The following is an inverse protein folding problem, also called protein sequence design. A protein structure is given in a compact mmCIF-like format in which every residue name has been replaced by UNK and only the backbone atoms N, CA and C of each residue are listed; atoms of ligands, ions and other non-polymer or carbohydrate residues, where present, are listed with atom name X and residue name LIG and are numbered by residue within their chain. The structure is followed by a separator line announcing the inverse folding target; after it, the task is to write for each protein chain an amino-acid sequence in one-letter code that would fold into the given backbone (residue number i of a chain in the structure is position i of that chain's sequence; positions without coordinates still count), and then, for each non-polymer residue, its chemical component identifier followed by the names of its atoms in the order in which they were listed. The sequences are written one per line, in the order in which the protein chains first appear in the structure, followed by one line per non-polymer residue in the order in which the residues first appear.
data_IF_679337565327
#
_entry.id   IF_679337565327
#
_cell.length_a   1.000
_cell.length_b   1.000
_cell.length_c   1.000
_cell.angle_alpha   90.00
_cell.angle_beta   90.00
_cell.angle_gamma   90.00
#
_symmetry.space_group_name_H-M   'P 1'
#
loop_
_entity.id
_entity.type
_entity.pdbx_description
1 polymer ?
#
# COMPACT_ATOMS: atom_id res chain seq x y z
N UNK A 1 14.82 -24.92 -31.63
CA UNK A 1 15.82 -23.84 -30.71
C UNK A 1 15.87 -24.13 -29.41
N UNK A 2 16.98 -24.35 -28.74
CA UNK A 2 17.36 -23.92 -27.41
C UNK A 2 16.85 -22.61 -26.86
N UNK A 3 15.71 -22.45 -26.92
CA UNK A 3 15.27 -21.06 -26.26
C UNK A 3 15.23 -20.95 -24.77
N UNK A 4 16.06 -20.14 -24.00
CA UNK A 4 15.94 -20.13 -22.19
C UNK A 4 15.61 -18.65 -22.34
N UNK A 5 14.35 -17.76 -21.92
CA UNK A 5 14.08 -16.49 -22.06
C UNK A 5 13.04 -16.79 -20.15
N UNK A 6 13.05 -15.52 -19.43
CA UNK A 6 12.58 -14.78 -18.40
C UNK A 6 11.53 -13.55 -19.45
N UNK A 7 10.05 -13.66 -19.14
CA UNK A 7 9.16 -12.53 -19.16
C UNK A 7 9.27 -11.73 -18.14
N UNK A 8 9.25 -10.69 -17.90
CA UNK A 8 8.95 -9.97 -16.90
C UNK A 8 8.18 -8.50 -16.88
N UNK A 9 6.98 -8.65 -16.14
CA UNK A 9 5.68 -7.37 -16.39
C UNK A 9 6.11 -6.53 -15.17
N UNK A 10 7.38 -6.68 -14.51
CA UNK A 10 7.86 -5.66 -13.50
C UNK A 10 8.71 -4.61 -13.87
N UNK A 11 9.17 -4.59 -15.34
CA UNK A 11 9.95 -3.50 -15.27
C UNK A 11 9.13 -1.65 -15.64
N UNK A 12 9.70 -1.11 -16.14
CA UNK A 12 9.30 0.52 -16.27
C UNK A 12 10.50 1.38 -16.56
N UNK A 13 9.93 2.29 -17.13
CA UNK A 13 10.90 3.42 -17.95
C UNK A 13 11.49 4.64 -16.90
N UNK A 14 12.72 4.75 -16.85
CA UNK A 14 12.88 5.55 -15.72
C UNK A 14 13.27 7.21 -16.49
N UNK A 15 13.31 6.90 -18.04
CA UNK A 15 13.89 8.24 -18.33
C UNK A 15 12.63 8.41 -19.44
N UNK A 16 11.47 7.81 -18.84
CA UNK A 16 10.21 8.39 -19.01
C UNK A 16 9.86 10.21 -19.06
N UNK A 17 9.28 11.01 -19.49
CA UNK A 17 9.07 12.34 -19.15
C UNK A 17 8.36 12.41 -18.23
N UNK A 18 8.44 12.92 -16.97
CA UNK A 18 7.95 12.86 -15.65
C UNK A 18 7.59 11.55 -14.94
N UNK A 19 8.60 10.69 -15.25
CA UNK A 19 8.12 9.69 -14.24
C UNK A 19 8.12 9.85 -12.78
N UNK A 20 8.56 10.54 -12.16
CA UNK A 20 8.22 10.95 -10.58
C UNK A 20 6.69 11.47 -10.60
N UNK A 21 6.23 12.24 -11.31
CA UNK A 21 5.15 12.66 -11.27
C UNK A 21 3.88 11.78 -12.03
N UNK A 22 3.93 10.99 -12.61
CA UNK A 22 3.29 9.84 -12.79
C UNK A 22 2.88 8.97 -12.07
N UNK A 23 4.30 8.91 -11.73
CA UNK A 23 4.25 7.67 -10.22
C UNK A 23 3.05 8.17 -9.16
N UNK A 24 3.59 9.34 -8.79
CA UNK A 24 2.75 10.63 -7.95
C UNK A 24 1.02 10.57 -8.10
N UNK A 25 1.17 10.49 -9.59
CA UNK A 25 -0.43 10.80 -10.28
C UNK A 25 -0.92 9.34 -10.07
N UNK A 26 -0.19 7.91 -10.15
CA UNK A 26 -0.94 6.76 -10.29
C UNK A 26 -1.29 6.20 -11.95
N UNK A 27 -0.43 7.25 -12.34
CA UNK A 27 -0.08 7.16 -14.25
C UNK A 27 1.01 6.71 -14.65
N UNK A 28 1.70 5.98 -13.94
CA UNK A 28 2.83 5.40 -14.46
C UNK A 28 2.54 3.93 -15.51
N UNK A 29 3.40 3.83 -16.30
CA UNK A 29 3.13 2.92 -17.59
C UNK A 29 4.31 1.82 -16.91
N UNK A 30 3.74 0.62 -16.60
CA UNK A 30 4.55 -0.59 -16.51
C UNK A 30 4.97 -1.34 -18.15
N UNK A 31 5.87 -2.01 -17.97
CA UNK A 31 6.46 -3.07 -19.52
C UNK A 31 6.47 -4.74 -19.29
N UNK A 32 6.68 -5.49 -20.52
CA UNK A 32 6.58 -6.57 -20.28
C UNK A 32 7.94 -6.43 -21.06
N UNK A 33 9.34 -7.26 -20.25
CA UNK A 33 10.42 -6.98 -20.76
C UNK A 33 11.14 -8.87 -21.17
N UNK A 34 11.51 -8.66 -22.15
CA UNK A 34 12.35 -9.79 -21.92
C UNK A 34 14.02 -10.07 -22.57
N UNK A 35 14.22 -10.97 -21.77
CA UNK A 35 15.46 -11.09 -22.06
C UNK A 35 16.52 -13.21 -21.46
N UNK A 36 17.51 -12.66 -21.36
CA UNK A 36 17.87 -14.27 -21.04
C UNK A 36 17.81 -14.74 -19.77
N UNK A 37 16.98 -16.06 -19.37
CA UNK A 37 17.24 -16.44 -17.95
C UNK A 37 18.54 -16.53 -17.05
N UNK A 38 19.53 -16.70 -17.56
CA UNK A 38 20.98 -16.90 -17.40
C UNK A 38 21.11 -15.52 -17.01
N UNK A 39 20.85 -14.20 -16.80
CA UNK A 39 21.16 -12.34 -16.78
C UNK A 39 20.57 -12.55 -15.43
N UNK A 40 18.76 -13.20 -15.11
CA UNK A 40 18.27 -12.93 -14.44
C UNK A 40 18.75 -13.80 -13.35
N UNK A 41 19.16 -15.23 -13.46
CA UNK A 41 19.89 -16.44 -12.18
C UNK A 41 21.09 -15.64 -11.81
N UNK A 42 21.65 -15.02 -12.42
CA UNK A 42 23.32 -14.18 -11.48
C UNK A 42 22.79 -13.31 -11.15
N UNK A 43 21.98 -12.22 -11.83
CA UNK A 43 21.18 -10.99 -10.63
C UNK A 43 20.90 -10.92 -9.55
N UNK A 44 19.98 -12.44 -9.32
CA UNK A 44 19.33 -12.57 -8.20
C UNK A 44 20.18 -13.56 -7.31
N UNK A 45 20.85 -13.95 -7.69
CA UNK A 45 22.32 -14.67 -6.80
C UNK A 45 23.21 -13.91 -6.39
N UNK A 46 23.86 -12.67 -7.37
CA UNK A 46 24.19 -11.96 -6.58
C UNK A 46 23.37 -10.36 -5.46
N UNK A 47 22.09 -10.62 -5.62
CA UNK A 47 21.51 -10.08 -4.71
C UNK A 47 20.96 -10.64 -3.68
N UNK A 48 22.04 -11.99 -3.49
CA UNK A 48 21.38 -12.71 -2.20
C UNK A 48 19.77 -13.49 -1.67
N UNK A 49 19.32 -13.40 -3.21
CA UNK A 49 17.76 -13.58 -3.13
C UNK A 49 17.69 -15.23 -4.08
N UNK A 50 16.78 -15.94 -3.21
CA UNK A 50 16.47 -17.25 -3.82
C UNK A 50 15.76 -17.56 -4.98
N UNK A 51 15.61 -18.84 -5.94
CA UNK A 51 14.86 -19.10 -6.85
C UNK A 51 14.70 -20.30 -6.84
N UNK A 52 13.05 -20.18 -7.27
CA UNK A 52 12.41 -21.44 -7.19
C UNK A 52 11.27 -21.73 -8.59
N UNK A 53 11.57 -22.81 -8.98
CA UNK A 53 11.24 -23.00 -10.33
C UNK A 53 9.91 -23.88 -10.52
N UNK A 54 8.55 -23.57 -10.88
CA UNK A 54 7.56 -24.24 -11.25
C UNK A 54 7.77 -24.92 -12.66
N UNK A 55 7.82 -26.74 -13.00
CA UNK A 55 7.59 -26.55 -14.46
C UNK A 55 6.21 -27.26 -14.40
N UNK A 56 5.89 -26.63 -15.37
CA UNK A 56 4.17 -26.69 -15.31
C UNK A 56 4.19 -28.04 -16.63
N UNK A 57 3.06 -28.50 -16.59
CA UNK A 57 2.37 -30.15 -16.90
C UNK A 57 1.56 -29.34 -17.97
N UNK A 58 2.26 -29.16 -19.26
CA UNK A 58 1.68 -28.56 -20.30
C UNK A 58 2.10 -29.50 -21.44
N UNK A 59 1.10 -29.52 -22.58
CA UNK A 59 1.49 -30.11 -23.75
C UNK A 59 2.43 -28.94 -24.87
N UNK A 60 3.22 -30.09 -25.58
CA UNK A 60 3.77 -28.85 -26.56
C UNK A 60 3.10 -28.29 -27.75
N UNK A 61 1.56 -27.88 -27.73
CA UNK A 61 0.88 -27.57 -28.52
C UNK A 61 0.16 -26.06 -27.36
N UNK A 62 0.24 -26.38 -26.12
CA UNK A 62 -0.33 -25.26 -24.64
C UNK A 62 1.09 -24.29 -25.01
N UNK A 63 1.94 -24.84 -24.68
CA UNK A 63 3.62 -24.46 -24.48
C UNK A 63 3.60 -23.25 -26.07
N UNK A 64 3.44 -23.73 -26.86
CA UNK A 64 3.92 -23.28 -28.04
C UNK A 64 3.32 -21.99 -27.80
N UNK A 65 1.72 -21.89 -27.78
CA UNK A 65 0.53 -20.92 -27.59
C UNK A 65 0.83 -20.03 -26.52
N UNK A 66 1.36 -20.36 -25.17
CA UNK A 66 1.88 -19.77 -23.93
C UNK A 66 2.95 -18.33 -24.55
N UNK A 67 3.78 -18.81 -25.49
CA UNK A 67 4.80 -18.77 -26.15
C UNK A 67 5.24 -17.62 -26.67
N UNK A 68 4.20 -17.95 -28.08
CA UNK A 68 3.56 -17.09 -28.97
C UNK A 68 2.56 -15.33 -28.40
N UNK A 69 1.81 -16.09 -27.50
CA UNK A 69 1.37 -14.93 -26.64
C UNK A 69 2.38 -13.93 -26.10
N UNK A 70 3.01 -14.14 -24.96
CA UNK A 70 4.17 -14.07 -24.66
C UNK A 70 5.25 -13.23 -25.68
N UNK A 71 5.38 -13.50 -26.75
CA UNK A 71 6.30 -12.57 -28.03
C UNK A 71 5.23 -11.84 -28.45
N UNK A 72 4.17 -12.28 -28.86
CA UNK A 72 3.19 -10.96 -29.11
C UNK A 72 3.11 -9.60 -28.58
N UNK A 73 2.81 -10.35 -27.06
CA UNK A 73 2.85 -9.29 -25.90
C UNK A 73 3.89 -8.25 -25.40
N UNK A 74 4.71 -8.82 -25.74
CA UNK A 74 6.25 -8.16 -25.64
C UNK A 74 6.88 -7.20 -26.79
N UNK A 75 6.02 -6.72 -28.00
CA UNK A 75 5.79 -6.04 -29.00
C UNK A 75 5.55 -4.45 -28.84
N UNK A 76 5.97 -3.94 -29.08
CA UNK A 76 6.13 -2.44 -28.53
C UNK A 76 5.17 -1.78 -28.81
N UNK A 77 3.74 -1.94 -29.22
CA UNK A 77 2.74 -1.68 -29.18
C UNK A 77 1.70 -2.43 -28.32
N UNK A 78 2.39 -3.32 -27.53
CA UNK A 78 1.38 -4.29 -26.33
C UNK A 78 2.03 -4.58 -25.75
N UNK A 79 3.02 -4.06 -25.40
CA UNK A 79 3.76 -4.24 -24.17
C UNK A 79 3.47 -3.27 -22.92
N UNK A 80 2.92 -2.16 -23.19
CA UNK A 80 2.97 -1.24 -21.97
C UNK A 80 1.19 -1.59 -21.18
N UNK A 81 1.57 -1.28 -19.85
CA UNK A 81 0.46 -1.25 -19.23
C UNK A 81 0.29 -0.60 -18.31
N UNK A 82 -0.96 -0.27 -17.68
CA UNK A 82 -1.31 0.84 -16.49
C UNK A 82 -1.40 0.37 -15.28
N UNK A 83 -0.16 0.11 -14.58
CA UNK A 83 -0.05 -0.43 -13.36
C UNK A 83 -1.18 0.15 -12.43
N UNK A 84 -1.74 -0.82 -11.74
CA UNK A 84 -2.76 -0.58 -10.68
C UNK A 84 -2.31 -1.71 -9.57
N UNK A 85 -1.50 -1.65 -8.38
CA UNK A 85 -1.00 -2.35 -7.67
C UNK A 85 -1.66 -3.50 -6.92
N UNK A 86 -3.52 -3.30 -7.10
CA UNK A 86 -4.15 -4.68 -6.15
C UNK A 86 -4.68 -5.10 -7.53
N UNK A 87 -4.71 -4.52 -8.72
CA UNK A 87 -5.63 -4.82 -9.94
C UNK A 87 -5.30 -4.93 -10.87
N UNK A 88 -4.13 -4.49 -11.69
CA UNK A 88 -3.23 -4.74 -12.58
C UNK A 88 -1.50 -4.17 -12.66
N UNK A 89 -0.84 -5.99 -11.88
CA UNK A 89 0.12 -6.05 -11.61
C UNK A 89 0.85 -6.84 -12.52
N UNK A 90 2.31 -6.93 -11.48
CA UNK A 90 3.14 -8.16 -12.17
C UNK A 90 2.81 -9.20 -12.38
N UNK A 91 2.08 -9.86 -11.19
CA UNK A 91 1.56 -11.04 -10.38
C UNK A 91 0.25 -10.90 -11.45
N UNK A 92 -0.76 -9.98 -11.03
CA UNK A 92 -1.92 -10.29 -11.97
C UNK A 92 -1.70 -10.62 -13.19
N UNK A 93 -0.66 -9.81 -14.32
CA UNK A 93 -0.15 -10.33 -15.41
C UNK A 93 -0.63 -11.43 -15.76
N UNK A 94 0.59 -12.53 -15.07
CA UNK A 94 1.43 -13.49 -15.07
C UNK A 94 0.10 -14.50 -14.93
N UNK A 95 -0.74 -14.18 -13.46
CA UNK A 95 -2.21 -15.14 -14.18
C UNK A 95 -3.26 -15.14 -15.04
N UNK A 96 -3.04 -13.71 -15.68
CA UNK A 96 -4.13 -13.68 -16.69
C UNK A 96 -3.60 -13.99 -18.34
N UNK A 97 -2.25 -14.10 -18.17
CA UNK A 97 -1.36 -15.13 -19.18
C UNK A 97 -2.10 -16.28 -19.25
N UNK A 98 -1.74 -16.84 -17.88
CA UNK A 98 -2.16 -18.59 -18.01
C UNK A 98 -3.88 -18.70 -18.16
N UNK A 99 -4.63 -17.83 -18.05
CA UNK A 99 -6.10 -17.64 -18.51
C UNK A 99 -6.53 -17.36 -19.69
N UNK A 100 -5.70 -16.52 -20.45
CA UNK A 100 -5.67 -16.08 -21.72
C UNK A 100 -5.39 -17.49 -22.78
N UNK A 101 -4.10 -17.94 -22.19
CA UNK A 101 -3.57 -19.22 -23.17
C UNK A 101 -4.31 -20.26 -22.83
N UNK A 102 -4.73 -20.47 -21.76
CA UNK A 102 -4.80 -21.69 -21.71
C UNK A 102 -6.60 -22.35 -21.22
N UNK A 103 -7.11 -20.77 -20.84
CA UNK A 103 -8.44 -20.87 -21.00
C UNK A 103 -9.41 -21.72 -19.91
N UNK A 104 -9.84 -22.61 -20.38
CA UNK A 104 -10.69 -23.48 -19.66
C UNK A 104 -10.42 -24.61 -19.81
N UNK A 105 -9.03 -24.81 -20.02
CA UNK A 105 -7.97 -26.24 -19.99
C UNK A 105 -7.30 -25.83 -18.33
N UNK A 106 -7.54 -24.29 -18.14
CA UNK A 106 -6.57 -24.25 -16.55
C UNK A 106 -7.81 -23.94 -15.47
N UNK A 107 -7.02 -24.40 -14.20
CA UNK A 107 -8.33 -23.70 -12.64
C UNK A 107 -6.52 -23.60 -11.84
N UNK A 108 -6.20 -22.24 -11.57
CA UNK A 108 -5.64 -21.73 -10.24
C UNK A 108 -6.70 -22.25 -8.94
N UNK A 109 -5.39 -22.74 -8.44
CA UNK A 109 -6.22 -22.91 -7.10
C UNK A 109 -6.50 -21.59 -6.07
N UNK A 110 -7.97 -21.97 -5.47
CA UNK A 110 -8.80 -20.48 -4.81
C UNK A 110 -8.48 -20.96 -3.35
N UNK A 111 -7.75 -20.73 -2.27
CA UNK A 111 -8.08 -21.01 -1.52
C UNK A 111 -9.06 -20.69 -0.58
N UNK A 112 -10.02 -22.01 -0.03
CA UNK A 112 -11.30 -21.10 0.47
C UNK A 112 -11.00 -20.52 1.89
N UNK A 113 -9.56 -20.97 2.47
CA UNK A 113 -9.56 -20.46 3.74
C UNK A 113 -9.24 -19.15 4.26
N UNK A 114 -9.15 -18.48 2.46
CA UNK A 114 -8.48 -16.94 2.69
C UNK A 114 -9.32 -15.72 2.93
N UNK A 115 -9.53 -15.03 4.37
CA UNK A 115 -10.48 -14.05 4.56
C UNK A 115 -10.24 -12.74 4.85
N UNK A 116 -8.88 -12.27 4.44
CA UNK A 116 -8.14 -11.54 5.00
C UNK A 116 -8.64 -10.10 4.15
N UNK A 117 -8.23 -8.79 4.17
CA UNK A 117 -8.69 -7.55 3.60
C UNK A 117 -7.18 -7.12 3.06
N UNK A 118 -7.78 -6.65 1.77
CA UNK A 118 -5.84 -5.93 1.08
C UNK A 118 -5.12 -5.04 1.38
N UNK A 119 -5.16 -4.67 3.17
CA UNK A 119 -4.65 -4.07 3.75
C UNK A 119 -4.15 -5.07 4.60
N UNK A 120 -4.76 -6.09 5.12
CA UNK A 120 -4.26 -7.13 6.00
C UNK A 120 -3.22 -8.02 5.08
N UNK A 121 -3.11 -8.13 3.56
CA UNK A 121 -2.51 -8.91 2.77
C UNK A 121 -1.42 -7.91 2.71
N UNK A 122 -1.55 -6.69 2.72
CA UNK A 122 -0.12 -5.57 2.57
C UNK A 122 0.98 -5.82 4.19
N UNK A 123 0.05 -5.63 5.07
CA UNK A 123 0.83 -5.60 6.53
C UNK A 123 2.05 -6.66 6.97
N UNK A 124 1.64 -8.16 6.08
CA UNK A 124 2.30 -9.16 6.11
C UNK A 124 3.40 -8.58 5.70
N UNK A 125 3.93 -7.86 5.12
CA UNK A 125 5.29 -7.46 4.19
C UNK A 125 5.85 -6.35 4.85
N UNK A 126 4.85 -5.77 5.94
CA UNK A 126 5.68 -4.06 6.51
C UNK A 126 6.29 -4.62 7.92
N UNK A 127 5.87 -5.54 8.34
CA UNK A 127 6.51 -6.22 9.49
C UNK A 127 8.07 -5.64 9.38
N UNK A 128 8.12 -5.05 10.85
CA UNK A 128 9.64 -4.59 10.74
C UNK A 128 9.74 -3.01 10.21
N UNK A 129 8.75 -2.57 9.40
CA UNK A 129 8.52 -1.53 8.86
C UNK A 129 7.81 -0.35 9.49
N UNK A 130 7.75 0.53 10.33
CA UNK A 130 6.84 0.88 11.39
C UNK A 130 6.62 2.31 10.45
N UNK A 131 7.48 2.93 9.48
CA UNK A 131 7.56 4.58 9.14
C UNK A 131 6.70 3.97 7.61
N UNK A 132 6.91 2.94 7.02
CA UNK A 132 6.33 2.64 5.65
C UNK A 132 5.11 1.77 6.30
N UNK A 133 4.29 1.58 7.14
CA UNK A 133 3.25 0.55 7.62
C UNK A 133 2.51 2.30 8.09
N UNK A 134 2.79 2.97 9.04
CA UNK A 134 2.11 3.83 9.23
C UNK A 134 1.76 4.99 7.37
N UNK A 135 2.61 5.09 6.89
CA UNK A 135 2.78 5.75 5.90
C UNK A 135 1.42 5.09 4.72
N UNK A 136 1.47 3.91 4.22
CA UNK A 136 0.73 3.57 3.45
C UNK A 136 -0.70 3.00 4.15
N UNK A 137 -0.81 2.63 5.66
CA UNK A 137 -1.99 3.16 6.06
C UNK A 137 -2.74 4.10 6.12
N UNK A 138 -2.41 5.72 5.98
CA UNK A 138 -2.79 6.53 5.67
C UNK A 138 -2.82 6.43 4.14
N UNK A 139 -2.34 6.53 3.58
CA UNK A 139 -2.51 6.53 2.12
C UNK A 139 -3.49 5.57 1.45
N UNK A 140 -3.83 4.80 2.19
CA UNK A 140 -5.07 3.42 1.82
C UNK A 140 -6.05 4.45 2.52
N UNK A 141 -7.26 3.62 1.60
CA UNK A 141 -9.00 4.22 1.91
C UNK A 141 -9.10 3.19 2.10
N UNK A 142 -10.86 3.17 2.66
CA UNK A 142 -11.51 2.23 2.71
C UNK A 142 -11.93 0.90 1.84
N UNK A 143 -11.66 0.96 0.50
CA UNK A 143 -11.65 0.02 -0.41
C UNK A 143 -10.33 -1.38 0.05
N UNK A 144 -9.47 -1.01 0.39
CA UNK A 144 -8.36 -2.17 0.86
C UNK A 144 -8.96 -2.65 2.23
N UNK A 145 -10.30 -2.12 3.02
CA UNK A 145 -10.59 -2.72 3.80
C UNK A 145 -12.05 -3.90 3.43
N UNK A 146 -12.08 -4.09 2.19
CA UNK A 146 -12.64 -5.24 1.78
C UNK A 146 -12.14 -6.31 1.69
N UNK A 147 -12.48 -7.20 1.95
CA UNK A 147 -12.12 -9.07 1.78
C UNK A 147 -11.84 -9.17 0.44
N UNK A 148 -10.45 -9.45 0.28
CA UNK A 148 -10.09 -9.93 -1.18
C UNK A 148 -10.27 -11.55 -1.31
N UNK A 149 -11.11 -11.76 -2.28
CA UNK A 149 -10.90 -12.91 -3.21
C UNK A 149 -9.61 -14.17 -3.01
N UNK A 150 -9.69 -15.32 -2.99
CA UNK A 150 -8.20 -16.07 -3.69
C UNK A 150 -7.80 -15.69 -4.75
N UNK A 151 -8.81 -15.48 -5.63
CA UNK A 151 -8.57 -15.00 -6.84
C UNK A 151 -7.72 -13.21 -6.95
N UNK A 152 -8.23 -12.83 -5.76
CA UNK A 152 -7.73 -10.92 -6.37
C UNK A 152 -6.35 -11.35 -5.09
N UNK A 153 -6.68 -12.33 -4.12
CA UNK A 153 -5.12 -12.26 -3.58
C UNK A 153 -3.60 -12.73 -4.40
N UNK A 154 -4.20 -12.85 -5.29
CA UNK A 154 -3.05 -12.95 -6.61
C UNK A 154 -2.04 -12.04 -7.29
N UNK A 155 -2.69 -10.78 -6.68
CA UNK A 155 -2.17 -9.69 -6.62
C UNK A 155 -0.65 -9.47 -6.12
N UNK A 156 -0.42 -10.60 -5.04
CA UNK A 156 0.87 -10.80 -4.53
C UNK A 156 1.82 -11.84 -5.27
N UNK A 157 3.17 -12.11 -5.26
CA UNK A 157 3.21 -13.23 -5.86
C UNK A 157 3.50 -14.60 -5.48
N UNK A 158 3.52 -14.51 -4.30
CA UNK A 158 3.87 -15.77 -3.26
C UNK A 158 2.37 -16.41 -3.26
N UNK A 159 0.98 -15.81 -3.47
CA UNK A 159 -0.28 -16.33 -3.31
C UNK A 159 -0.73 -17.12 -4.74
N UNK A 160 -0.14 -16.09 -6.12
CA UNK A 160 -0.14 -16.70 -7.42
C UNK A 160 0.91 -18.07 -7.70
N UNK A 161 1.68 -18.01 -6.71
CA UNK A 161 2.84 -19.27 -6.80
C UNK A 161 2.15 -20.30 -6.02
N UNK A 162 1.98 -19.76 -4.69
CA UNK A 162 0.57 -21.24 -4.46
C UNK A 162 -0.34 -21.44 -5.14
N UNK A 163 -1.33 -20.71 -5.90
CA UNK A 163 -2.47 -20.98 -6.55
C UNK A 163 -2.15 -21.80 -8.06
N UNK A 164 -0.93 -21.91 -8.84
CA UNK A 164 -0.11 -22.42 -9.30
C UNK A 164 0.22 -24.07 -9.00
N UNK A 165 0.96 -23.88 -7.84
CA UNK A 165 1.34 -24.84 -7.04
C UNK A 165 0.03 -26.06 -7.01
N UNK A 166 -0.71 -25.83 -6.62
CA UNK A 166 -1.71 -26.51 -6.34
C UNK A 166 -3.11 -26.59 -7.04
N UNK A 167 -3.17 -25.78 -8.35
CA UNK A 167 -3.92 -25.38 -9.40
C UNK A 167 -3.93 -26.82 -10.54
N UNK A 168 -4.83 -27.16 -11.54
CA UNK A 168 -5.02 -28.28 -12.06
C UNK A 168 -5.13 -27.22 -13.84
N UNK A 169 -5.18 -28.52 -14.69
CA UNK A 169 -4.83 -28.43 -15.94
C UNK A 169 -5.32 -29.48 -16.70
N UNK A 170 -6.14 -29.54 -17.74
CA UNK A 170 -6.65 -30.55 -18.66
C UNK A 170 -6.43 -31.01 -19.84
N UNK A 171 -5.64 -32.24 -19.76
CA UNK A 171 -4.71 -32.98 -20.53
C UNK A 171 -5.75 -34.24 -21.30
N UNK A 172 -6.08 -33.66 -22.43
CA UNK A 172 -6.77 -35.19 -22.96
C UNK A 172 -8.41 -35.32 -22.85
N UNK A 173 -8.71 -34.13 -21.77
CA UNK A 173 -10.01 -34.42 -21.29
C UNK A 173 -10.29 -34.63 -19.55
N UNK A 174 -8.49 -35.32 -18.64
CA UNK A 174 -8.62 -35.12 -17.83
C UNK A 174 -8.04 -34.16 -17.43
N UNK A 175 -8.43 -33.63 -15.96
CA UNK A 175 -7.56 -32.86 -14.54
C UNK A 175 -6.51 -34.07 -14.21
N UNK A 176 -5.37 -32.74 -14.04
CA UNK A 176 -4.14 -33.18 -14.07
C UNK A 176 -3.20 -31.92 -13.22
N UNK A 177 -2.49 -32.28 -12.16
CA UNK A 177 -1.95 -31.24 -11.57
C UNK A 177 -1.07 -30.31 -12.39
N UNK A 178 -1.08 -28.70 -12.41
CA UNK A 178 -0.83 -28.03 -13.29
C UNK A 178 0.96 -27.84 -13.36
N UNK A 179 1.15 -27.99 -11.64
CA UNK A 179 2.91 -28.24 -11.55
C UNK A 179 3.56 -30.06 -11.84
N UNK A 180 4.28 -30.07 -12.65
CA UNK A 180 4.68 -31.03 -13.52
C UNK A 180 5.90 -31.51 -12.17
N UNK A 181 6.32 -30.69 -12.14
CA UNK A 181 7.90 -30.72 -10.86
C UNK A 181 8.15 -29.22 -10.35
N UNK A 182 8.38 -28.95 -9.06
CA UNK A 182 9.11 -28.02 -8.10
C UNK A 182 10.18 -27.82 -8.27
N UNK A 183 11.29 -27.42 -8.23
CA UNK A 183 13.27 -26.83 -8.44
C UNK A 183 13.28 -25.81 -7.77
N UNK A 184 14.32 -26.03 -6.84
CA UNK A 184 14.61 -24.90 -5.61
C UNK A 184 16.01 -24.79 -6.47
N UNK A 185 15.92 -23.87 -7.35
CA UNK A 185 17.67 -23.18 -8.59
C UNK A 185 18.79 -23.13 -7.75
N UNK A 186 18.02 -21.68 -6.66
CA UNK A 186 19.46 -21.58 -6.09
C UNK A 186 18.52 -21.22 -4.36
N UNK A 187 18.99 -21.65 -3.32
CA UNK A 187 18.33 -21.16 -2.08
C UNK A 187 19.79 -20.15 -1.62
N UNK A 188 19.21 -19.41 -0.69
CA UNK A 188 20.28 -19.03 0.50
C UNK A 188 19.44 -18.74 1.60
N UNK A 189 20.13 -18.74 2.60
CA UNK A 189 19.79 -18.44 3.99
C UNK A 189 19.74 -16.87 4.35
N UNK A 190 20.26 -16.18 3.47
CA UNK A 190 19.84 -14.65 3.36
C UNK A 190 18.50 -14.16 2.88
N UNK A 191 17.44 -14.60 4.24
CA UNK A 191 16.17 -13.73 4.30
C UNK A 191 16.54 -12.73 5.48
N UNK A 192 16.49 -11.75 4.66
CA UNK A 192 16.84 -10.49 5.84
C UNK A 192 14.93 -10.61 6.04
N UNK A 193 14.43 -11.38 7.39
CA UNK A 193 13.45 -11.76 7.98
C UNK A 193 13.07 -10.21 8.87
N UNK A 194 11.84 -9.58 7.96
CA UNK A 194 11.97 -8.50 8.94
C UNK A 194 11.75 -8.81 10.44
N UNK A 195 12.49 -8.20 11.41
CA UNK A 195 12.76 -8.51 12.77
C UNK A 195 11.40 -7.40 13.14
N UNK A 196 10.75 -7.72 14.21
CA UNK A 196 10.06 -7.20 14.82
C UNK A 196 11.04 -5.98 15.02
N UNK A 197 10.51 -4.77 14.40
CA UNK A 197 10.82 -3.17 14.76
C UNK A 197 10.07 -2.92 16.08
N UNK A 198 10.73 -1.69 16.90
CA UNK A 198 10.12 -1.14 17.60
C UNK A 198 9.19 -0.39 16.86
N UNK A 199 8.38 0.08 18.05
CA UNK A 199 6.53 0.49 17.36
C UNK A 199 7.05 2.01 17.48
N UNK A 200 8.41 2.50 16.99
CA UNK A 200 8.99 4.14 17.25
C UNK A 200 7.85 5.08 16.75
N UNK A 201 6.74 4.73 15.37
CA UNK A 201 5.95 5.88 14.94
C UNK A 201 5.07 6.06 15.91
N UNK A 202 4.44 5.21 17.21
CA UNK A 202 3.39 5.12 18.33
C UNK A 202 4.14 5.57 19.21
N UNK A 203 5.63 4.99 19.44
CA UNK A 203 5.91 5.81 20.48
C UNK A 203 6.43 7.43 20.39
N UNK A 204 6.89 8.03 19.49
CA UNK A 204 6.54 9.44 18.46
C UNK A 204 4.94 10.48 19.02
N UNK A 205 4.38 9.46 18.90
CA UNK A 205 3.14 10.09 18.89
C UNK A 205 2.77 10.26 20.45
N UNK A 206 2.96 9.09 20.94
CA UNK A 206 3.00 9.09 22.72
C UNK A 206 3.69 10.38 23.14
N UNK A 207 5.12 10.38 22.82
CA UNK A 207 5.71 11.38 23.61
C UNK A 207 5.02 12.78 23.04
N UNK A 208 4.47 13.43 21.92
CA UNK A 208 3.86 14.52 21.07
C UNK A 208 2.90 14.76 21.43
N UNK A 209 1.87 13.56 22.53
CA UNK A 209 1.01 13.82 23.25
C UNK A 209 1.04 14.10 24.78
N UNK A 210 2.21 13.49 25.49
CA UNK A 210 2.76 13.70 26.96
C UNK A 210 3.86 15.12 26.95
N UNK A 211 4.04 15.22 25.68
CA UNK A 211 4.73 16.72 25.53
C UNK A 211 3.32 17.83 25.62
N UNK A 212 2.64 17.91 24.54
CA UNK A 212 1.45 18.41 24.79
C UNK A 212 0.41 18.85 26.39
N UNK A 213 0.21 17.50 27.21
CA UNK A 213 0.05 17.42 28.31
C UNK A 213 0.48 17.70 29.21
N UNK A 214 2.33 18.00 29.20
CA UNK A 214 3.06 18.70 30.29
C UNK A 214 2.84 19.99 29.96
N UNK A 215 2.84 20.80 29.11
CA UNK A 215 2.93 22.03 28.72
C UNK A 215 1.55 22.74 28.92
N UNK A 216 0.66 22.13 28.70
CA UNK A 216 -0.79 22.58 28.90
C UNK A 216 -1.16 22.74 30.37
N UNK A 217 -0.74 21.46 31.23
CA UNK A 217 -0.69 21.51 32.62
C UNK A 217 -0.22 22.65 33.10
N UNK A 218 1.54 22.66 32.78
CA UNK A 218 2.32 24.07 33.25
C UNK A 218 1.41 24.83 33.26
N UNK A 219 1.02 25.63 31.64
CA UNK A 219 0.38 26.93 31.59
C UNK A 219 -0.54 27.12 32.67
N UNK A 220 -1.88 25.92 32.46
CA UNK A 220 -2.85 25.95 33.88
C UNK A 220 -2.41 25.84 35.27
N UNK A 221 -1.44 25.65 35.30
CA UNK A 221 -0.93 25.49 37.13
C UNK A 221 -0.89 27.10 37.26
N UNK A 222 0.62 27.51 36.29
CA UNK A 222 0.72 29.08 36.18
C UNK A 222 0.37 29.60 35.66
N UNK A 223 -1.04 30.10 35.87
CA UNK A 223 -2.36 30.34 35.58
C UNK A 223 -1.96 31.47 33.80
N UNK A 224 -1.27 30.86 33.62
CA UNK A 224 -1.02 31.84 32.00
C UNK A 224 -2.40 31.42 30.69
N UNK A 225 -2.68 32.71 30.36
CA UNK A 225 -3.50 32.79 29.45
C UNK A 225 -3.76 31.55 28.25
N UNK A 226 -4.78 31.33 27.86
CA UNK A 226 -4.57 30.27 26.99
C UNK A 226 -4.04 31.33 25.08
N UNK A 227 -2.56 30.43 24.75
CA UNK A 227 -1.89 31.10 23.72
C UNK A 227 -1.36 30.02 22.76
N UNK A 228 -1.12 30.12 21.68
CA UNK A 228 -0.70 29.36 20.86
C UNK A 228 0.52 29.60 20.84
N UNK A 229 1.40 28.18 20.70
CA UNK A 229 2.27 27.89 21.50
C UNK A 229 3.61 27.10 20.03
N UNK A 230 4.72 26.91 20.14
CA UNK A 230 5.47 26.09 19.21
C UNK A 230 4.93 24.80 18.85
N UNK A 231 4.08 23.90 20.20
CA UNK A 231 3.97 22.87 19.39
C UNK A 231 2.11 23.02 18.57
N UNK A 232 1.52 23.73 18.87
CA UNK A 232 0.18 24.05 17.68
C UNK A 232 0.53 24.65 16.60
N UNK A 233 1.64 25.47 15.97
CA UNK A 233 2.45 25.47 14.81
C UNK A 233 2.56 23.49 13.94
N UNK A 234 3.54 22.87 14.48
CA UNK A 234 3.71 21.54 14.86
C UNK A 234 2.48 20.46 14.49
N UNK A 235 1.73 20.88 15.19
CA UNK A 235 0.30 19.83 15.40
C UNK A 235 -0.08 20.24 14.29
N UNK A 236 -1.11 21.34 14.20
CA UNK A 236 -2.06 21.62 13.09
C UNK A 236 -1.19 22.36 11.42
N UNK A 237 -0.14 22.33 11.56
CA UNK A 237 0.61 21.86 10.21
C UNK A 237 1.22 20.81 9.75
N UNK A 238 1.62 20.15 10.19
CA UNK A 238 1.42 18.07 9.98
C UNK A 238 -0.06 17.59 9.81
N UNK A 239 -0.99 17.97 10.86
CA UNK A 239 -2.28 17.69 10.74
C UNK A 239 -3.26 18.27 9.34
N UNK A 240 -2.89 19.33 9.58
CA UNK A 240 -2.93 19.82 7.58
C UNK A 240 -2.62 19.64 6.53
N UNK A 241 -0.87 19.57 6.69
CA UNK A 241 -0.51 18.32 5.41
C UNK A 241 -0.75 17.39 5.31
N UNK A 242 -1.08 16.63 6.34
CA UNK A 242 -1.79 15.42 6.26
C UNK A 242 -3.03 15.24 5.54
N UNK A 243 -3.78 16.00 5.81
CA UNK A 243 -4.61 16.10 5.40
C UNK A 243 -5.25 16.63 4.02
N UNK A 244 -4.43 17.40 2.95
CA UNK A 244 -4.00 18.16 2.00
C UNK A 244 -3.46 17.07 1.24
N UNK A 245 -2.59 16.06 1.55
CA UNK A 245 -2.07 14.84 0.99
C UNK A 245 -3.41 13.97 0.63
N UNK A 246 -4.10 13.44 1.59
CA UNK A 246 -4.94 12.88 1.44
C UNK A 246 -6.20 13.23 0.25
N UNK A 247 -6.65 14.67 0.34
CA UNK A 247 -7.14 15.08 -0.53
C UNK A 247 -6.15 14.71 -1.75
N UNK A 248 -5.06 15.30 -2.25
CA UNK A 248 -4.72 15.00 -3.25
C UNK A 248 -4.94 13.55 -3.48
N UNK A 249 -4.03 12.43 -3.21
CA UNK A 249 -5.14 11.65 -3.38
C UNK A 249 -6.22 10.56 -3.80
N UNK A 250 -7.33 11.23 -3.00
CA UNK A 250 -8.01 10.90 -3.48
C UNK A 250 -8.77 11.76 -4.83
N UNK A 251 -8.33 12.95 -5.19
CA UNK A 251 -8.94 13.97 -6.26
C UNK A 251 -8.04 14.02 -7.14
N UNK A 252 -7.19 13.78 -7.23
CA UNK A 252 -5.87 14.50 -8.17
C UNK A 252 -4.95 13.22 -8.64
N UNK A 253 -5.49 11.63 -8.30
CA UNK A 253 -4.39 11.08 -8.64
C UNK A 253 -5.80 9.80 -9.28
N UNK A 254 -5.08 9.32 -10.32
CA UNK A 254 -5.53 7.75 -10.73
C UNK A 254 -5.31 6.80 -9.90
N UNK A 255 -5.16 6.86 -8.64
CA UNK A 255 -4.80 5.78 -7.14
C UNK A 255 -6.40 5.21 -7.25
N UNK A 256 -6.84 4.27 -7.45
CA UNK A 256 -8.37 3.83 -7.18
C UNK A 256 -8.39 3.07 -5.38
N UNK A 257 -7.63 3.11 -4.63
CA UNK A 257 -7.39 2.59 -3.54
C UNK A 257 -7.87 3.80 -2.54
N UNK A 258 -6.83 4.69 -3.24
CA UNK A 258 -7.19 5.64 -1.62
C UNK A 258 -7.93 6.97 -1.48
N UNK A 259 -8.97 6.23 -2.88
CA UNK A 259 -10.41 7.27 -2.33
C UNK A 259 -10.93 6.20 -1.28
N UNK A 260 -12.17 7.39 -0.47
CA UNK A 260 -12.86 7.03 0.31
C UNK A 260 -12.35 7.16 1.45
N UNK A 261 -11.06 7.66 1.73
CA UNK A 261 -9.79 7.45 2.89
C UNK A 261 -10.66 8.58 4.02
N UNK A 262 -11.11 7.57 5.37
CA UNK A 262 -11.08 8.04 6.39
C UNK A 262 -10.39 8.63 7.21
N UNK A 263 -9.30 8.78 7.40
CA UNK A 263 -8.28 9.82 7.67
C UNK A 263 -8.39 10.59 7.29
N UNK A 264 -9.18 11.24 6.41
CA UNK A 264 -9.58 12.96 6.49
C UNK A 264 -10.32 13.45 7.34
N UNK A 265 -11.15 12.55 8.06
CA UNK A 265 -11.65 13.12 9.79
C UNK A 265 -11.25 13.64 10.10
N UNK A 266 -9.83 12.75 10.80
CA UNK A 266 -8.81 13.53 12.00
C UNK A 266 -7.76 14.32 10.98
N UNK A 267 -7.38 13.48 9.94
CA UNK A 267 -6.01 14.76 9.19
C UNK A 267 -6.92 15.88 8.30
N UNK A 268 -7.13 17.02 9.01
CA UNK A 268 -8.05 17.76 8.70
C UNK A 268 -7.51 18.74 7.53
N UNK A 269 -7.61 18.74 6.51
CA UNK A 269 -7.09 19.71 5.38
C UNK A 269 -7.16 21.28 5.87
N UNK A 270 -8.29 21.65 6.13
CA UNK A 270 -8.07 23.08 6.64
C UNK A 270 -7.26 23.48 7.44
N UNK A 271 -6.68 22.72 8.56
CA UNK A 271 -5.82 23.35 9.79
C UNK A 271 -4.43 23.96 8.70
N UNK A 272 -4.25 23.22 8.01
CA UNK A 272 -3.22 24.14 7.28
C UNK A 272 -3.27 25.68 6.67
N UNK A 273 -4.75 25.95 6.74
CA UNK A 273 -5.26 27.30 6.38
C UNK A 273 -4.94 27.66 7.86
N UNK A 274 -5.48 27.37 8.75
CA UNK A 274 -5.58 28.02 10.59
C UNK A 274 -3.90 27.63 10.91
N UNK A 275 -3.16 26.48 10.48
CA UNK A 275 -1.80 26.89 10.72
C UNK A 275 -1.08 28.07 10.38
N UNK A 276 -1.58 28.79 9.13
CA UNK A 276 -1.71 30.12 8.52
C UNK A 276 -1.92 31.33 9.09
N UNK A 277 -2.96 31.18 9.44
CA UNK A 277 -3.50 32.23 10.46
C UNK A 277 -3.08 32.34 11.93
N UNK A 278 -2.38 31.47 12.66
CA UNK A 278 -1.32 31.77 13.91
C UNK A 278 -0.66 32.82 13.65
N UNK A 279 -0.32 33.05 12.45
CA UNK A 279 0.38 34.55 12.07
C UNK A 279 0.18 35.59 12.15
N UNK A 280 -1.64 35.74 12.15
CA UNK A 280 -2.41 37.11 12.03
C UNK A 280 -3.18 37.50 13.27
N UNK A 281 -2.50 38.03 14.25
CA UNK A 281 -2.86 38.14 15.94
C UNK A 281 -4.45 38.52 15.90
N UNK A 282 -4.85 39.28 14.70
CA UNK A 282 -6.19 40.20 14.97
C UNK A 282 -7.33 38.61 14.58
N UNK A 283 -6.86 37.30 13.91
CA UNK A 283 -7.69 36.37 13.36
C UNK A 283 -7.67 35.02 14.40
N UNK A 284 -6.89 35.52 15.95
CA UNK A 284 -6.96 34.27 16.96
C UNK A 284 -8.48 34.33 17.82
N UNK A 285 -8.76 35.65 17.70
CA UNK A 285 -10.36 35.07 18.78
C UNK A 285 -11.50 34.31 17.83
N UNK A 286 -11.28 34.90 16.57
CA UNK A 286 -12.58 34.01 15.29
C UNK A 286 -12.06 32.58 15.27
N UNK A 287 -10.81 32.09 15.69
CA UNK A 287 -10.60 31.13 15.62
C UNK A 287 -11.28 29.94 17.10
N UNK A 288 -11.80 30.66 17.57
CA UNK A 288 -12.77 30.06 18.99
C UNK A 288 -13.67 29.03 18.61
N UNK A 289 -14.61 29.40 17.60
CA UNK A 289 -15.38 28.13 16.95
C UNK A 289 -14.54 26.98 16.00
N UNK A 290 -13.60 27.34 15.53
CA UNK A 290 -13.39 26.64 14.80
C UNK A 290 -12.24 25.52 15.80
N UNK A 291 -12.01 25.53 16.43
CA UNK A 291 -11.37 24.74 17.60
C UNK A 291 -12.02 24.19 18.32
N UNK A 292 -13.77 24.55 18.69
CA UNK A 292 -14.84 24.07 19.87
C UNK A 292 -15.50 22.70 18.22
N UNK A 293 -15.70 23.51 17.41
CA UNK A 293 -15.86 22.21 16.20
C UNK A 293 -15.09 20.60 15.86
N UNK A 294 -14.04 21.90 15.65
CA UNK A 294 -12.50 20.52 14.56
C UNK A 294 -12.54 19.51 16.16
N UNK A 295 -12.26 20.07 17.59
CA UNK A 295 -12.26 19.34 18.87
C UNK A 295 -13.52 18.51 19.05
N UNK A 296 -14.29 18.85 18.71
CA UNK A 296 -15.91 17.98 18.44
C UNK A 296 -15.59 16.52 17.55
N UNK A 297 -15.41 17.19 16.45
CA UNK A 297 -15.09 16.18 15.37
C UNK A 297 -13.90 14.85 15.92
N UNK A 298 -13.02 15.77 16.20
CA UNK A 298 -12.16 14.36 16.85
C UNK A 298 -12.34 13.92 17.89
N UNK A 299 -13.05 13.92 18.97
CA UNK A 299 -13.63 13.73 19.86
C UNK A 299 -14.92 12.54 19.50
N UNK A 300 -15.44 12.92 18.45
CA UNK A 300 -16.55 11.48 18.00
C UNK A 300 -15.99 10.49 17.06
N UNK A 301 -14.48 10.89 15.99
CA UNK A 301 -13.93 10.51 15.70
C UNK A 301 -13.08 9.05 16.44
N UNK A 302 -12.88 9.47 17.52
CA UNK A 302 -11.97 8.82 18.74
C UNK A 302 -13.27 8.03 19.36
N UNK A 303 -14.34 8.14 19.88
CA UNK A 303 -15.39 7.83 20.19
C UNK A 303 -16.18 6.75 18.88
N UNK A 304 -15.79 6.95 17.76
CA UNK A 304 -16.55 6.32 16.83
C UNK A 304 -15.74 5.23 16.22
N UNK A 305 -14.21 5.21 16.75
CA UNK A 305 -13.12 4.46 15.87
C UNK A 305 -13.01 3.25 15.79
N UNK A 306 -13.99 2.27 16.60
CA UNK A 306 -13.97 0.98 16.29
C UNK A 306 -15.73 0.46 15.28
N UNK A 307 -16.21 1.80 15.00
CA UNK A 307 -17.29 1.39 13.68
C UNK A 307 -16.99 1.95 12.32
N UNK A 308 -15.84 2.69 12.25
CA UNK A 308 -15.28 2.89 11.10
C UNK A 308 -15.24 2.15 9.74
N UNK A 309 -15.44 2.26 8.38
CA UNK A 309 -15.13 1.59 7.53
C UNK A 309 -14.33 1.31 7.29
N UNK A 310 -12.71 1.65 7.61
CA UNK A 310 -11.70 1.54 7.11
C UNK A 310 -10.94 1.50 8.62
N UNK A 311 -9.43 0.22 8.52
CA UNK A 311 -9.09 0.91 9.59
C UNK A 311 -8.29 1.85 9.75
N UNK A 312 -8.14 2.07 10.69
CA UNK A 312 -6.94 3.01 10.68
C UNK A 312 -6.14 2.64 11.92
N UNK A 313 -4.51 3.41 11.28
CA UNK A 313 -3.41 3.00 12.19
C UNK A 313 -3.63 3.31 13.71
N UNK A 314 -3.10 2.63 14.37
CA UNK A 314 -3.48 3.07 15.71
C UNK A 314 -2.77 4.16 16.78
N UNK A 315 -1.21 4.02 15.94
CA UNK A 315 -0.23 5.64 16.62
C UNK A 315 -0.79 6.97 15.76
N UNK A 316 -2.38 6.55 15.33
CA UNK A 316 -3.10 8.29 15.19
C UNK A 316 -3.61 8.71 16.72
N UNK A 317 -4.33 7.41 17.22
CA UNK A 317 -4.59 8.07 18.60
C UNK A 317 -4.07 8.88 19.47
N UNK A 318 -2.69 8.99 20.05
CA UNK A 318 -2.33 10.09 20.55
C UNK A 318 -2.15 11.23 19.77
N UNK A 319 -1.95 11.07 18.74
CA UNK A 319 -2.10 12.54 17.85
C UNK A 319 -2.98 12.93 18.16
N UNK A 320 -4.22 12.18 18.32
CA UNK A 320 -5.62 12.59 17.63
C UNK A 320 -5.99 13.58 19.17
N UNK A 321 -5.48 12.59 20.34
CA UNK A 321 -5.71 12.97 21.73
C UNK A 321 -5.08 14.33 21.67
N UNK A 322 -3.46 14.48 20.84
CA UNK A 322 -2.93 16.01 21.68
C UNK A 322 -3.58 17.11 20.48
N UNK A 323 -4.12 17.25 19.67
CA UNK A 323 -4.79 17.90 19.10
C UNK A 323 -6.26 18.22 19.73
N UNK A 324 -7.09 17.18 20.16
CA UNK A 324 -8.24 17.30 21.13
C UNK A 324 -8.04 18.23 22.58
N UNK A 325 -6.77 18.01 23.22
CA UNK A 325 -6.23 18.70 24.19
C UNK A 325 -5.97 20.21 24.24
N UNK A 326 -5.10 20.24 22.77
CA UNK A 326 -4.67 21.47 22.41
C UNK A 326 -6.13 22.54 21.95
N UNK A 327 -6.87 22.16 21.24
CA UNK A 327 -8.15 22.58 20.73
C UNK A 327 -8.91 23.30 22.14
N UNK A 328 -8.84 22.47 23.03
CA UNK A 328 -9.58 22.34 23.81
C UNK A 328 -9.11 23.35 24.89
N UNK A 329 -7.45 23.89 25.30
CA UNK A 329 -6.43 24.17 26.09
C UNK A 329 -7.07 25.86 25.35
N UNK A 330 -6.82 25.74 23.97
CA UNK A 330 -6.79 27.54 22.83
C UNK A 330 -8.20 27.69 23.23
N UNK A 331 -9.53 27.01 23.34
CA UNK A 331 -10.93 27.52 23.39
C UNK A 331 -11.05 27.76 24.91
N UNK A 332 -10.62 27.79 26.02
CA UNK A 332 -10.23 28.18 26.96
C UNK A 332 -9.80 29.94 26.83
#
# INVERSE_FOLDING_TARGET
QNLDRIYNYGTFDFDEPGFYLNFCRGKLDYLLSAYRYKWAEETYIDEQRSIFQQKLNVTPEMRDYLFQFLEWNHLPENRRYRYDFFFDNCATRIRDVFERTLGDDVRLYENPDRHMTFREYIDLYLTGLPFSDYGIDLALGAKTDNPASAYEAMFLPDYLFEAVENGEIRINGEWQPLVAQFDTIYWTDFSEHPKTALPWMAIIMWLIFALSGWMTVRAYREKQSPKISWIDYGLFGLNGLMGVVMLLLWFATDHTTTVNNWNLVWAWPTNLIVFGLFFVPKMREQLLVYFMVFAGVLVLALAGWAFLPQDLHEANIPFILALVLRCWWLSK
#
